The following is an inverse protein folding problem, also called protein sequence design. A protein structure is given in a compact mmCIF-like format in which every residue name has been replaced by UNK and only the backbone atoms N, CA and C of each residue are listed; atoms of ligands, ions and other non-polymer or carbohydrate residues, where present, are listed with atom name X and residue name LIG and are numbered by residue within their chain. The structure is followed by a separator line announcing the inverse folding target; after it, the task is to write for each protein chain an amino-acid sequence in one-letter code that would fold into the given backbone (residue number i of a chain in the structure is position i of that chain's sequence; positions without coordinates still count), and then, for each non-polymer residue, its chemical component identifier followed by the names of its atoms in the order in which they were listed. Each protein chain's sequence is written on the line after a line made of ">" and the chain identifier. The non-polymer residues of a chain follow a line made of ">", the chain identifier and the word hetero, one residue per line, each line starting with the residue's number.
data_IF_278537042658
#
_entry.id   IF_278537042658
#
_cell.length_a   1.000
_cell.length_b   1.000
_cell.length_c   1.000
_cell.angle_alpha   90.00
_cell.angle_beta   90.00
_cell.angle_gamma   90.00
#
_symmetry.space_group_name_H-M   'P 1'
#
loop_
_entity.id
_entity.type
_entity.pdbx_description
1 polymer ?
#
# COMPACT_ATOMS: atom_id res chain seq x y z
N UNK A 1 7.95 8.86 32.00
CA UNK A 1 9.60 8.55 31.04
C UNK A 1 9.86 9.08 31.87
N UNK A 2 11.50 7.88 32.27
CA UNK A 2 12.96 8.96 32.22
C UNK A 2 13.79 9.57 31.25
N UNK A 3 14.25 10.74 30.90
CA UNK A 3 15.05 10.94 29.85
C UNK A 3 15.98 9.89 29.44
N UNK A 4 16.35 8.84 30.27
CA UNK A 4 17.13 8.15 29.12
C UNK A 4 16.45 6.86 28.74
N UNK A 5 15.16 6.84 28.70
CA UNK A 5 14.66 5.97 27.72
C UNK A 5 15.29 6.23 26.67
N UNK A 6 15.33 4.45 25.70
CA UNK A 6 15.79 4.65 24.58
C UNK A 6 14.44 3.87 23.44
N UNK A 7 14.15 4.98 22.49
CA UNK A 7 12.83 4.04 21.73
C UNK A 7 13.69 4.24 20.20
N UNK A 8 13.72 2.76 19.35
CA UNK A 8 14.25 2.19 18.30
C UNK A 8 12.63 2.01 16.84
N UNK A 9 12.99 2.71 15.86
CA UNK A 9 11.75 2.74 14.91
C UNK A 9 12.53 1.88 13.87
N UNK A 10 12.26 1.21 13.19
CA UNK A 10 12.85 0.31 12.46
C UNK A 10 11.96 0.72 11.30
N UNK A 11 12.61 0.82 10.23
CA UNK A 11 11.60 1.07 8.74
C UNK A 11 11.80 3.23 8.80
N UNK A 12 12.24 3.27 7.33
CA UNK A 12 12.30 4.41 6.85
C UNK A 12 11.31 5.58 6.00
N UNK A 13 10.04 4.69 6.37
CA UNK A 13 9.03 5.15 5.31
C UNK A 13 7.58 6.10 6.67
N UNK A 14 6.43 6.30 5.75
CA UNK A 14 5.63 7.32 6.44
C UNK A 14 5.24 6.69 7.78
N UNK A 15 4.80 5.46 8.10
CA UNK A 15 4.50 4.95 9.33
C UNK A 15 5.66 5.47 10.48
N UNK A 16 7.34 5.32 9.91
CA UNK A 16 8.17 5.77 11.42
C UNK A 16 8.28 7.30 11.44
N UNK A 17 7.94 7.86 10.28
CA UNK A 17 8.26 9.69 10.28
C UNK A 17 6.72 9.78 11.26
N UNK A 18 5.50 9.39 10.77
CA UNK A 18 4.31 9.64 11.62
C UNK A 18 4.83 8.83 13.40
N UNK A 19 5.05 8.30 13.63
CA UNK A 19 5.34 7.33 14.94
C UNK A 19 6.61 8.50 15.28
N UNK A 20 7.20 9.08 14.96
CA UNK A 20 8.48 9.68 15.65
C UNK A 20 7.80 11.29 15.77
N UNK A 21 7.18 11.67 14.90
CA UNK A 21 6.23 12.74 14.99
C UNK A 21 5.19 12.48 16.60
N UNK A 22 4.56 11.68 16.23
CA UNK A 22 3.43 11.29 17.37
C UNK A 22 4.30 11.18 19.08
N UNK A 23 5.05 10.18 19.25
CA UNK A 23 6.21 10.51 20.10
C UNK A 23 6.50 11.84 20.44
N UNK A 24 7.10 12.82 20.20
CA UNK A 24 7.71 13.76 20.16
C UNK A 24 6.52 15.00 20.23
N UNK A 25 5.27 14.70 19.69
CA UNK A 25 4.11 15.81 20.30
C UNK A 25 3.11 14.89 21.26
N UNK A 26 3.14 14.01 22.35
CA UNK A 26 3.14 13.21 23.20
C UNK A 26 4.33 13.36 24.45
N UNK A 27 5.51 14.12 24.35
CA UNK A 27 6.59 14.37 25.06
C UNK A 27 7.38 13.81 25.41
N UNK A 28 7.39 12.92 25.03
CA UNK A 28 8.31 11.86 24.93
C UNK A 28 10.15 12.56 24.75
N UNK A 29 10.78 12.22 25.24
CA UNK A 29 11.99 13.41 25.84
C UNK A 29 12.72 12.43 25.60
N UNK A 30 13.19 10.74 26.05
CA UNK A 30 14.27 10.13 25.65
C UNK A 30 14.92 10.51 24.30
N UNK A 31 15.70 9.39 23.95
CA UNK A 31 16.50 9.47 23.01
C UNK A 31 15.24 8.24 21.72
N UNK A 32 15.26 8.75 20.51
CA UNK A 32 14.80 8.49 19.58
C UNK A 32 15.65 8.37 18.46
N UNK A 33 15.56 6.76 18.21
CA UNK A 33 16.52 6.73 16.49
C UNK A 33 15.47 5.80 15.65
N UNK A 34 15.39 6.47 14.34
CA UNK A 34 14.95 6.16 13.00
C UNK A 34 15.91 4.91 12.12
N UNK A 35 15.78 4.08 11.75
CA UNK A 35 16.74 3.43 11.14
C UNK A 35 16.05 3.23 9.55
N UNK A 36 16.33 3.53 8.40
CA UNK A 36 15.58 3.51 7.05
C UNK A 36 17.01 2.59 6.42
N UNK A 37 16.22 1.66 5.92
CA UNK A 37 17.24 1.20 4.52
C UNK A 37 17.80 2.08 3.45
N UNK A 38 16.51 3.23 2.84
CA UNK A 38 16.35 4.10 1.89
C UNK A 38 17.86 5.14 2.39
N UNK A 39 18.51 5.74 1.62
CA UNK A 39 18.96 6.81 1.62
C UNK A 39 18.57 7.95 1.49
N UNK A 40 16.98 7.91 1.65
CA UNK A 40 16.27 9.21 1.80
C UNK A 40 15.55 9.46 2.98
N UNK A 41 15.29 10.60 3.30
CA UNK A 41 14.29 10.49 4.58
C UNK A 41 12.67 10.07 3.76
N UNK A 42 12.13 9.74 5.14
CA UNK A 42 10.68 9.45 4.82
C UNK A 42 9.66 10.13 4.14
N UNK A 43 9.04 9.40 2.95
CA UNK A 43 8.40 9.78 2.00
C UNK A 43 6.96 9.36 1.95
N UNK A 44 6.25 9.80 1.32
CA UNK A 44 5.02 9.31 0.88
C UNK A 44 5.11 9.10 -0.17
N UNK A 45 3.92 7.54 -0.49
CA UNK A 45 4.42 6.75 -1.98
C UNK A 45 3.58 6.77 -2.60
N UNK A 46 2.65 7.33 -2.36
CA UNK A 46 0.65 7.33 -3.44
C UNK A 46 1.90 8.08 -4.79
N UNK A 47 2.61 9.32 -4.61
CA UNK A 47 2.88 10.11 -5.42
C UNK A 47 4.15 9.35 -6.85
N UNK A 48 4.53 7.98 -5.81
CA UNK A 48 5.52 7.60 -7.15
C UNK A 48 3.97 7.08 -8.32
N UNK A 49 3.10 6.86 -7.79
CA UNK A 49 2.62 5.52 -9.39
C UNK A 49 1.71 6.87 -9.27
N UNK A 50 2.07 8.34 -9.04
CA UNK A 50 0.89 9.60 -9.55
C UNK A 50 1.68 11.03 -10.00
N UNK A 51 1.61 11.32 -9.07
CA UNK A 51 2.03 12.94 -9.79
C UNK A 51 3.38 12.90 -9.68
N UNK A 52 4.50 11.93 -9.33
CA UNK A 52 5.57 12.83 -9.36
C UNK A 52 6.43 11.76 -10.68
N UNK A 53 5.39 10.43 -11.03
CA UNK A 53 5.87 9.64 -12.06
C UNK A 53 5.24 10.44 -13.47
N UNK A 54 4.16 11.28 -13.10
CA UNK A 54 3.51 12.62 -14.33
C UNK A 54 5.01 13.65 -14.45
N UNK A 55 5.80 14.09 -13.56
CA UNK A 55 6.74 14.91 -13.38
C UNK A 55 6.55 16.10 -12.82
N UNK A 56 4.65 15.95 -12.40
CA UNK A 56 4.34 17.27 -11.74
C UNK A 56 4.42 17.46 -10.18
N UNK A 57 6.09 16.31 -9.64
CA UNK A 57 5.79 16.87 -8.01
C UNK A 57 7.93 16.28 -8.28
N UNK A 58 8.22 16.68 -6.92
CA UNK A 58 9.56 16.45 -6.41
C UNK A 58 9.57 15.96 -5.41
N UNK A 59 10.64 14.89 -5.23
CA UNK A 59 10.27 14.30 -4.00
C UNK A 59 10.52 14.99 -3.00
N UNK A 60 10.83 16.27 -2.66
CA UNK A 60 11.49 17.21 -1.73
C UNK A 60 9.20 17.79 -1.56
N UNK A 61 8.71 17.52 -2.27
CA UNK A 61 7.27 18.27 -2.28
C UNK A 61 6.28 17.27 -1.29
N UNK A 62 7.35 15.44 -1.43
CA UNK A 62 5.87 14.69 -0.48
C UNK A 62 7.09 14.04 0.37
N UNK A 63 8.12 14.43 0.92
CA UNK A 63 8.79 14.39 1.91
C UNK A 63 7.98 14.77 3.30
N UNK A 64 7.82 13.60 4.19
CA UNK A 64 6.82 13.78 5.32
C UNK A 64 7.67 14.94 6.44
N UNK A 65 8.53 14.84 6.99
CA UNK A 65 9.39 16.18 7.05
C UNK A 65 10.55 16.47 6.93
N UNK A 66 11.13 17.87 6.45
CA UNK A 66 11.95 18.52 6.08
C UNK A 66 13.36 17.80 7.49
N UNK A 67 14.80 17.37 6.92
CA UNK A 67 15.78 16.84 7.91
C UNK A 67 16.19 18.28 8.62
N UNK A 68 15.63 19.24 8.92
CA UNK A 68 15.63 20.48 9.91
C UNK A 68 14.73 19.71 10.69
N UNK A 69 13.46 19.22 10.67
CA UNK A 69 12.26 18.85 11.62
C UNK A 69 13.18 17.49 12.17
N UNK A 70 13.63 16.43 12.40
CA UNK A 70 14.56 15.44 12.92
C UNK A 70 15.46 15.88 13.37
N UNK A 71 15.94 16.92 13.09
CA UNK A 71 17.29 18.42 14.02
C UNK A 71 16.79 18.49 14.90
N UNK A 72 15.49 19.84 14.88
CA UNK A 72 15.04 20.23 15.68
C UNK A 72 14.29 19.94 17.18
N UNK A 73 13.71 18.29 16.90
CA UNK A 73 13.02 17.69 17.53
C UNK A 73 13.89 16.22 18.15
N UNK A 74 15.18 16.92 17.94
CA UNK A 74 16.53 15.53 18.69
C UNK A 74 16.22 14.08 18.21
N UNK A 75 15.91 13.81 16.93
CA UNK A 75 15.38 12.47 16.00
C UNK A 75 16.98 12.00 15.66
N UNK A 76 16.81 10.78 15.68
CA UNK A 76 18.44 10.56 15.17
C UNK A 76 18.17 9.65 13.89
N UNK A 77 18.14 10.09 12.68
CA UNK A 77 18.04 9.51 11.64
C UNK A 77 19.49 8.55 10.85
N UNK A 78 19.06 7.37 11.02
CA UNK A 78 20.34 7.01 10.69
C UNK A 78 19.41 6.04 8.89
N UNK A 79 19.89 6.18 7.67
CA UNK A 79 19.77 6.27 6.14
C UNK A 79 20.82 5.72 5.77
N UNK A 80 20.20 4.64 4.64
CA UNK A 80 20.95 3.88 4.05
C UNK A 80 21.65 2.66 4.86
N UNK A 81 20.44 2.22 6.02
CA UNK A 81 21.05 0.93 7.34
C UNK A 81 20.13 0.05 7.42
N UNK A 82 20.11 -1.07 6.78
CA UNK A 82 19.15 -2.26 7.63
C UNK A 82 19.29 -2.51 8.96
N UNK A 83 17.98 -2.89 9.79
CA UNK A 83 18.43 -3.41 10.71
C UNK A 83 18.42 -5.31 10.50
N UNK A 84 19.36 -6.06 10.42
CA UNK A 84 19.87 -7.41 10.85
C UNK A 84 19.01 -8.45 11.44
N UNK A 85 19.34 -7.90 12.68
CA UNK A 85 18.67 -8.36 13.80
C UNK A 85 18.13 -8.29 14.55
N UNK A 86 16.62 -8.69 15.67
CA UNK A 86 16.20 -8.24 16.87
C UNK A 86 16.58 -9.47 18.03
N UNK A 87 17.17 -8.76 18.85
CA UNK A 87 17.46 -9.58 19.96
C UNK A 87 16.62 -9.64 20.99
N UNK A 88 15.45 -9.71 21.05
CA UNK A 88 14.90 -9.84 22.42
C UNK A 88 14.93 -9.63 23.74
N UNK A 89 15.93 -10.55 24.29
CA UNK A 89 16.60 -10.97 25.45
C UNK A 89 17.35 -10.04 26.19
N UNK A 90 18.46 -9.41 25.26
CA UNK A 90 19.49 -8.30 25.02
C UNK A 90 18.71 -6.90 24.80
N UNK A 91 17.01 -6.63 24.47
CA UNK A 91 16.97 -5.61 23.71
C UNK A 91 17.49 -4.68 23.44
N UNK A 92 18.60 -5.71 22.32
CA UNK A 92 18.88 -4.54 20.84
C UNK A 92 18.78 -4.82 19.33
N UNK A 93 18.68 -4.28 18.54
CA UNK A 93 18.52 -4.57 16.98
C UNK A 93 20.11 -4.54 16.75
N UNK A 94 20.17 -5.18 15.71
CA UNK A 94 21.93 -5.45 15.43
C UNK A 94 22.25 -4.67 13.91
N UNK A 95 23.03 -3.97 13.23
CA UNK A 95 23.14 -3.56 11.96
C UNK A 95 24.55 -4.13 11.52
N UNK A 96 24.20 -4.17 10.05
CA UNK A 96 25.28 -4.72 8.93
C UNK A 96 26.64 -4.81 9.75
N UNK A 97 27.42 -3.80 10.06
CA UNK A 97 28.88 -3.64 10.53
C UNK A 97 29.21 -4.49 11.76
N UNK A 98 28.40 -5.23 12.54
CA UNK A 98 28.19 -6.18 13.67
C UNK A 98 28.04 -5.20 15.05
N UNK A 99 27.68 -3.69 14.82
CA UNK A 99 27.33 -2.96 15.98
C UNK A 99 25.81 -3.30 16.66
N UNK A 100 25.54 -3.07 17.85
CA UNK A 100 24.53 -3.17 18.22
C UNK A 100 23.60 -1.87 18.97
N UNK A 101 22.00 -1.40 18.61
CA UNK A 101 22.03 -0.60 19.56
C UNK A 101 20.49 -0.99 20.76
N UNK A 102 21.28 -0.43 21.34
CA UNK A 102 19.69 -0.99 22.90
C UNK A 102 18.10 -0.27 22.62
N UNK A 103 17.29 -0.95 22.80
CA UNK A 103 16.25 0.21 23.15
C UNK A 103 15.58 -0.70 24.31
N UNK A 104 14.67 0.40 25.02
CA UNK A 104 13.50 0.00 25.89
C UNK A 104 12.17 0.09 25.32
N UNK A 105 11.84 0.26 24.07
CA UNK A 105 10.73 0.29 23.26
C UNK A 105 11.10 0.35 21.63
N UNK A 106 10.81 -1.09 20.60
CA UNK A 106 11.03 -0.94 19.75
C UNK A 106 9.24 -0.78 18.69
N UNK A 107 10.02 -0.09 17.74
CA UNK A 107 8.70 -0.22 16.54
C UNK A 107 8.86 -0.45 15.46
N UNK A 108 8.33 -1.73 14.51
CA UNK A 108 8.49 -2.55 13.61
C UNK A 108 7.69 -1.80 12.44
N UNK A 109 8.18 -0.80 11.47
CA UNK A 109 7.63 -0.33 10.72
C UNK A 109 8.18 -0.11 8.91
N UNK A 110 8.82 -1.87 8.83
CA UNK A 110 9.42 -1.94 7.61
C UNK A 110 8.41 -2.28 6.56
N UNK A 111 7.67 -1.89 7.11
CA UNK A 111 6.62 -1.80 5.58
C UNK A 111 6.33 -3.55 4.20
N UNK A 112 6.51 -3.07 3.11
CA UNK A 112 6.48 -4.17 2.52
C UNK A 112 7.06 -3.74 0.88
N UNK A 113 7.63 -4.65 0.26
CA UNK A 113 8.45 -4.91 -1.37
C UNK A 113 7.60 -5.85 -1.82
N UNK A 114 7.68 -5.42 -3.55
CA UNK A 114 7.16 -5.94 -4.74
C UNK A 114 7.16 -7.42 -4.94
N UNK A 115 6.48 -7.99 -5.15
CA UNK A 115 6.57 -9.32 -5.36
C UNK A 115 7.04 -9.92 -6.75
N UNK A 116 8.02 -10.60 -6.91
CA UNK A 116 8.54 -11.38 -8.46
C UNK A 116 8.20 -12.07 -8.48
N UNK A 117 7.58 -12.33 -9.90
CA UNK A 117 7.45 -13.95 -10.74
C UNK A 117 8.68 -14.89 -10.43
N UNK A 118 8.02 -15.83 -10.21
CA UNK A 118 9.27 -16.71 -10.27
C UNK A 118 9.57 -17.75 -11.81
N UNK A 119 9.27 -16.80 -13.17
CA UNK A 119 10.06 -17.12 -14.50
C UNK A 119 11.41 -16.57 -14.85
N UNK A 120 11.25 -17.45 -16.20
CA UNK A 120 12.81 -17.07 -17.25
C UNK A 120 12.77 -15.80 -17.31
N UNK A 121 13.51 -14.80 -17.06
CA UNK A 121 13.80 -13.41 -17.58
C UNK A 121 13.23 -12.60 -16.74
N UNK A 122 12.62 -12.67 -15.27
CA UNK A 122 12.19 -12.01 -14.39
C UNK A 122 13.21 -11.40 -13.80
N UNK A 123 14.48 -11.21 -13.88
CA UNK A 123 15.66 -10.33 -13.27
C UNK A 123 16.33 -9.31 -14.80
N UNK A 124 15.67 -9.59 -15.72
CA UNK A 124 16.83 -9.44 -17.20
C UNK A 124 16.47 -7.65 -17.11
N UNK A 125 17.60 -7.00 -17.52
CA UNK A 125 17.46 -5.85 -17.89
C UNK A 125 16.31 -4.90 -18.72
N UNK A 126 15.86 -4.35 -18.19
CA UNK A 126 14.31 -3.98 -18.62
C UNK A 126 13.16 -4.43 -18.13
N UNK A 127 13.13 -4.75 -17.47
CA UNK A 127 12.31 -5.52 -15.98
C UNK A 127 12.03 -4.49 -15.26
N UNK A 128 11.02 -3.83 -14.79
CA UNK A 128 10.86 -2.83 -13.53
C UNK A 128 9.34 -3.42 -12.73
N UNK A 129 9.79 -2.89 -11.35
CA UNK A 129 8.71 -2.89 -10.19
C UNK A 129 9.13 -1.69 -9.82
N UNK A 130 7.82 -1.05 -8.79
CA UNK A 130 7.57 0.09 -7.97
C UNK A 130 7.40 0.05 -7.04
N UNK A 131 8.07 0.69 -5.82
CA UNK A 131 8.09 0.90 -4.48
C UNK A 131 9.05 1.73 -4.12
N UNK A 132 10.26 2.14 -4.41
CA UNK A 132 11.13 3.39 -4.26
C UNK A 132 11.02 4.22 -5.49
N UNK A 133 12.16 5.59 -4.93
CA UNK A 133 12.21 6.51 -5.42
C UNK A 133 12.81 7.02 -6.91
N UNK A 134 13.79 5.87 -6.56
CA UNK A 134 14.33 5.34 -8.09
C UNK A 134 13.86 4.65 -8.56
N UNK A 135 12.96 3.68 -8.11
CA UNK A 135 12.54 2.88 -9.26
C UNK A 135 11.41 3.61 -10.22
N UNK A 136 10.68 4.94 -9.72
CA UNK A 136 9.82 5.78 -10.10
C UNK A 136 10.88 6.48 -11.27
N UNK A 137 11.99 7.21 -10.43
CA UNK A 137 12.65 8.01 -11.55
C UNK A 137 12.89 7.06 -12.99
N UNK A 138 13.42 5.77 -13.10
CA UNK A 138 13.59 5.01 -13.86
C UNK A 138 12.68 4.64 -14.72
N UNK A 139 11.17 5.03 -14.28
CA UNK A 139 10.33 4.68 -15.13
C UNK A 139 10.34 5.79 -15.76
N UNK A 140 10.48 7.12 -15.23
CA UNK A 140 10.18 8.39 -15.86
C UNK A 140 11.11 8.67 -16.90
N UNK A 141 12.44 8.03 -16.99
CA UNK A 141 13.10 7.79 -17.64
C UNK A 141 13.08 7.15 -18.87
N UNK A 142 12.12 5.91 -18.69
CA UNK A 142 11.27 4.65 -19.40
C UNK A 142 10.49 5.35 -20.32
N UNK A 143 9.54 6.31 -20.04
CA UNK A 143 8.45 6.76 -20.90
C UNK A 143 9.01 7.84 -21.43
N UNK A 144 10.72 8.57 -21.39
CA UNK A 144 10.61 9.17 -22.71
C UNK A 144 11.45 8.62 -23.34
N UNK A 145 11.70 7.29 -23.47
CA UNK A 145 12.08 6.64 -24.50
C UNK A 145 11.59 5.37 -25.13
N UNK A 146 11.06 4.84 -24.12
CA UNK A 146 10.04 3.35 -24.50
C UNK A 146 8.89 3.95 -25.37
N UNK A 147 8.67 2.58 -26.88
CA UNK A 147 7.35 2.51 -27.01
C UNK A 147 6.43 1.87 -26.77
N UNK A 148 6.69 0.77 -26.05
CA UNK A 148 5.66 -0.43 -25.47
C UNK A 148 6.37 -1.02 -24.55
N UNK A 149 5.03 -0.85 -23.90
CA UNK A 149 5.59 -1.64 -21.88
C UNK A 149 4.55 -2.54 -21.97
N UNK A 150 4.94 -3.97 -21.60
CA UNK A 150 4.34 -4.94 -20.96
C UNK A 150 3.87 -4.49 -19.72
N UNK A 151 3.17 -4.99 -18.93
CA UNK A 151 2.65 -4.81 -17.73
C UNK A 151 2.55 -6.07 -17.00
N UNK A 152 2.52 -6.73 -16.26
CA UNK A 152 2.21 -8.01 -15.40
C UNK A 152 1.67 -7.78 -14.15
N UNK A 153 0.35 -7.57 -14.39
CA UNK A 153 -0.79 -7.65 -13.50
C UNK A 153 -1.72 -5.96 -12.94
N UNK A 154 -2.88 -6.49 -13.27
CA UNK A 154 -3.86 -5.47 -13.15
C UNK A 154 -4.70 -5.13 -11.98
N UNK A 155 -3.40 -5.05 -11.09
CA UNK A 155 -3.57 -4.33 -9.58
C UNK A 155 -3.73 -2.73 -9.68
N UNK A 156 -3.65 -2.29 -8.19
CA UNK A 156 -3.59 -0.58 -8.15
C UNK A 156 -2.26 -0.31 -9.20
N UNK A 157 -1.26 -0.64 -8.66
CA UNK A 157 0.28 0.12 -9.07
C UNK A 157 0.18 0.17 -10.55
N UNK A 158 -0.39 -1.42 -10.88
CA UNK A 158 0.48 -1.65 -12.64
C UNK A 158 -0.72 -0.96 -13.43
N UNK A 159 -2.14 -0.21 -12.84
CA UNK A 159 -3.42 0.34 -13.67
C UNK A 159 -3.00 1.57 -13.12
N UNK A 160 -2.90 2.28 -12.04
CA UNK A 160 -1.85 3.40 -11.74
C UNK A 160 -0.37 3.98 -13.15
N UNK A 161 0.53 3.23 -13.62
CA UNK A 161 1.41 2.91 -13.83
C UNK A 161 1.04 3.09 -15.35
N UNK A 162 0.11 1.92 -15.23
CA UNK A 162 -0.50 2.08 -17.00
C UNK A 162 -0.79 3.15 -17.51
N UNK A 163 -1.98 3.94 -16.38
CA UNK A 163 -2.37 5.40 -16.63
C UNK A 163 -1.25 6.91 -16.70
N UNK A 164 -0.11 6.85 -16.55
CA UNK A 164 0.86 7.32 -16.41
C UNK A 164 1.69 7.26 -17.76
N UNK A 165 1.94 6.06 -18.06
CA UNK A 165 2.51 5.54 -19.15
C UNK A 165 2.01 5.65 -20.36
N UNK A 166 0.53 5.48 -20.51
CA UNK A 166 -0.51 6.22 -21.51
C UNK A 166 -0.55 7.63 -21.55
N UNK A 167 -0.69 8.10 -20.77
CA UNK A 167 -0.51 9.79 -20.73
C UNK A 167 1.08 10.28 -21.28
N UNK A 168 2.16 9.88 -20.64
CA UNK A 168 3.35 10.14 -21.28
C UNK A 168 3.65 9.29 -23.09
N UNK A 169 2.22 8.95 -23.53
CA UNK A 169 2.38 8.59 -25.49
C UNK A 169 3.12 6.92 -25.38
N UNK A 170 3.28 6.16 -24.50
CA UNK A 170 3.57 5.16 -24.34
C UNK A 170 2.84 3.91 -24.74
N UNK A 171 2.45 2.99 -25.65
CA UNK A 171 2.00 1.94 -25.99
C UNK A 171 1.72 0.73 -24.56
N UNK A 172 0.75 0.82 -24.32
CA UNK A 172 0.48 -0.52 -23.04
C UNK A 172 0.12 -1.47 -23.48
N UNK A 173 0.20 -2.52 -23.18
CA UNK A 173 -0.60 -3.93 -23.08
C UNK A 173 -0.15 -4.56 -21.27
N UNK A 174 -1.72 -4.33 -21.12
CA UNK A 174 -1.40 -4.93 -19.49
C UNK A 174 -1.68 -6.76 -19.39
N UNK A 175 -1.21 -7.45 -18.77
CA UNK A 175 -1.75 -8.64 -18.67
C UNK A 175 -2.09 -9.56 -17.36
N UNK A 176 -3.32 -9.92 -17.15
CA UNK A 176 -3.78 -10.31 -15.80
C UNK A 176 -3.94 -11.84 -16.15
N UNK A 177 -4.31 -12.31 -15.01
CA UNK A 177 -4.43 -13.91 -14.68
C UNK A 177 -6.17 -14.04 -14.31
N UNK A 178 -6.72 -12.98 -13.62
CA UNK A 178 -8.16 -12.86 -13.41
C UNK A 178 -9.23 -12.10 -14.53
N UNK A 179 -9.99 -12.62 -14.69
CA UNK A 179 -10.87 -12.02 -16.18
C UNK A 179 -10.91 -10.61 -15.78
N UNK A 180 -11.05 -10.25 -15.19
CA UNK A 180 -11.21 -8.58 -15.01
C UNK A 180 -10.26 -7.81 -14.29
N UNK A 181 -9.83 -6.66 -14.28
CA UNK A 181 -8.66 -6.09 -13.52
C UNK A 181 -9.35 -5.88 -11.76
N UNK A 182 -8.28 -5.73 -11.18
CA UNK A 182 -8.74 -5.46 -9.47
C UNK A 182 -9.99 -6.36 -9.22
N UNK A 183 -10.15 -7.55 -9.45
CA UNK A 183 -11.28 -8.45 -9.12
C UNK A 183 -11.11 -9.35 -7.83
N UNK A 184 -9.73 -9.29 -7.34
CA UNK A 184 -9.52 -9.35 -5.91
C UNK A 184 -10.06 -8.39 -4.94
N UNK A 185 -10.20 -7.34 -5.17
CA UNK A 185 -10.24 -6.23 -4.25
C UNK A 185 -11.60 -5.62 -4.40
N UNK A 186 -12.32 -5.79 -5.72
CA UNK A 186 -13.49 -4.96 -5.96
C UNK A 186 -14.23 -5.63 -6.77
N UNK A 187 -14.09 -7.56 -7.18
CA UNK A 187 -14.65 -8.15 -7.35
C UNK A 187 -15.32 -7.79 -8.76
N UNK A 188 -16.00 -8.18 -9.58
CA UNK A 188 -16.34 -8.63 -11.32
C UNK A 188 -16.77 -7.41 -11.49
N UNK A 189 -18.01 -6.62 -11.06
CA UNK A 189 -18.86 -5.81 -11.59
C UNK A 189 -17.88 -4.14 -11.73
N UNK A 190 -17.19 -3.88 -10.68
CA UNK A 190 -16.27 -2.78 -9.98
C UNK A 190 -14.94 -2.94 -11.09
N UNK A 191 -14.60 -4.12 -11.49
CA UNK A 191 -13.25 -4.39 -12.45
C UNK A 191 -14.06 -4.31 -13.26
N UNK A 192 -14.90 -4.53 -14.31
CA UNK A 192 -15.19 -4.23 -15.58
C UNK A 192 -15.40 -2.43 -15.84
N UNK A 193 -15.84 -2.03 -14.45
CA UNK A 193 -15.56 -0.28 -15.07
C UNK A 193 -14.03 0.27 -15.20
N UNK A 194 -13.02 -0.33 -14.27
CA UNK A 194 -11.73 -0.22 -14.87
C UNK A 194 -10.68 -0.48 -15.64
N UNK A 195 -11.85 -1.72 -16.20
CA UNK A 195 -11.74 -2.30 -17.43
C UNK A 195 -12.03 -1.24 -19.07
N UNK A 196 -12.94 -0.85 -18.54
CA UNK A 196 -13.70 0.12 -19.61
C UNK A 196 -12.58 1.50 -19.83
N UNK A 197 -12.45 1.76 -18.91
CA UNK A 197 -11.54 3.12 -18.02
C UNK A 197 -10.04 2.68 -19.29
N UNK A 198 -9.54 1.82 -18.97
CA UNK A 198 -8.34 1.36 -19.24
C UNK A 198 -8.18 1.14 -21.01
N UNK A 199 -9.29 -0.02 -21.49
CA UNK A 199 -9.29 0.10 -23.00
C UNK A 199 -9.82 1.85 -23.70
N UNK A 200 -10.94 2.40 -22.80
CA UNK A 200 -11.31 3.95 -23.64
C UNK A 200 -9.68 4.45 -23.58
N UNK A 201 -8.96 4.50 -23.04
CA UNK A 201 -7.10 5.08 -23.23
C UNK A 201 -6.35 4.46 -24.05
N UNK A 202 -6.95 3.43 -24.92
CA UNK A 202 -6.21 2.83 -26.15
C UNK A 202 -4.82 1.35 -25.09
N UNK A 203 -5.42 1.41 -23.99
CA UNK A 203 -4.51 -0.07 -23.08
C UNK A 203 -5.13 -1.06 -24.10
N UNK A 204 -4.10 -2.39 -24.59
CA UNK A 204 -4.66 -3.36 -24.59
C UNK A 204 -4.57 -4.60 -23.39
N UNK A 205 -5.79 -4.38 -22.69
CA UNK A 205 -5.98 -4.80 -21.96
C UNK A 205 -6.31 -6.25 -22.14
N UNK A 206 -5.57 -7.85 -21.62
CA UNK A 206 -5.83 -8.64 -21.71
C UNK A 206 -5.96 -9.90 -20.65
N UNK A 207 -7.12 -9.88 -20.03
CA UNK A 207 -7.38 -10.80 -18.86
C UNK A 207 -7.47 -12.45 -19.40
N UNK A 208 -7.39 -12.89 -18.35
CA UNK A 208 -7.32 -14.46 -18.12
C UNK A 208 -6.14 -14.75 -18.82
N UNK A 209 -5.24 -14.39 -19.20
CA UNK A 209 -3.97 -14.60 -19.34
C UNK A 209 -3.27 -15.17 -18.35
N UNK A 210 -1.90 -15.87 -18.70
CA UNK A 210 -0.54 -15.81 -17.92
C UNK A 210 0.57 -16.03 -18.75
N UNK A 211 1.31 -15.15 -18.12
CA UNK A 211 2.77 -14.94 -18.27
C UNK A 211 3.22 -16.22 -18.11
N UNK A 212 4.35 -16.84 -19.43
CA UNK A 212 5.07 -17.97 -19.05
C UNK A 212 6.59 -17.51 -18.48
N UNK A 213 6.86 -16.56 -19.42
CA UNK A 213 8.50 -15.90 -19.59
C UNK A 213 8.37 -14.49 -20.38
N UNK A 214 9.71 -13.85 -19.60
CA UNK A 214 10.01 -12.69 -20.11
C UNK A 214 11.11 -12.92 -20.99
N UNK A 215 10.59 -12.88 -22.17
CA UNK A 215 11.67 -12.95 -23.42
C UNK A 215 12.80 -12.08 -23.36
N UNK A 216 14.05 -12.76 -23.78
CA UNK A 216 15.56 -11.73 -23.06
C UNK A 216 15.93 -11.95 -24.79
N UNK A 217 16.92 -10.69 -24.97
CA UNK A 217 18.39 -10.88 -25.66
C UNK A 217 19.29 -9.98 -25.74
N UNK A 218 20.51 -10.71 -25.19
CA UNK A 218 21.60 -10.19 -25.08
C UNK A 218 21.58 -9.93 -23.60
N UNK A 219 20.50 -9.97 -22.90
CA UNK A 219 20.96 -10.09 -20.95
C UNK A 219 19.48 -9.26 -21.55
N UNK A 220 18.79 -8.33 -21.99
CA UNK A 220 17.79 -7.41 -22.22
C UNK A 220 16.30 -8.09 -22.43
N UNK A 221 15.34 -7.84 -21.93
CA UNK A 221 14.21 -8.04 -22.04
C UNK A 221 13.49 -7.67 -23.41
N UNK A 222 12.86 -8.22 -23.63
CA UNK A 222 12.21 -7.92 -25.51
C UNK A 222 10.82 -8.00 -25.63
N UNK A 223 10.34 -8.68 -24.73
CA UNK A 223 8.75 -8.68 -24.68
C UNK A 223 8.28 -10.05 -23.54
N UNK A 224 7.11 -10.53 -23.46
CA UNK A 224 6.76 -11.69 -22.88
C UNK A 224 6.07 -12.62 -23.34
N UNK A 225 6.31 -14.00 -23.38
CA UNK A 225 5.19 -15.06 -23.68
C UNK A 225 4.37 -15.56 -23.13
N UNK A 226 3.03 -16.14 -23.24
CA UNK A 226 2.05 -16.34 -22.60
C UNK A 226 1.98 -17.90 -22.17
N UNK A 227 1.56 -18.61 -22.12
CA UNK A 227 1.19 -20.07 -21.64
C UNK A 227 0.42 -21.03 -22.92
N UNK A 228 -0.01 -19.78 -23.53
CA UNK A 228 -0.33 -20.24 -25.50
C UNK A 228 0.63 -20.14 -26.21
N UNK A 229 2.50 -20.20 -26.32
CA UNK A 229 2.80 -19.89 -26.77
C UNK A 229 2.84 -18.47 -27.39
N UNK A 230 1.50 -17.67 -27.16
CA UNK A 230 1.98 -15.82 -27.90
C UNK A 230 2.67 -14.93 -27.40
N UNK A 231 3.50 -15.06 -28.04
CA UNK A 231 4.50 -13.69 -28.10
C UNK A 231 4.21 -12.22 -28.31
N UNK A 232 4.69 -11.60 -27.16
CA UNK A 232 4.40 -9.85 -27.28
C UNK A 232 5.42 -9.21 -27.34
N UNK A 233 6.05 -8.60 -28.00
CA UNK A 233 7.40 -7.84 -28.02
C UNK A 233 6.76 -6.51 -27.04
N UNK A 234 7.25 -6.16 -26.29
CA UNK A 234 7.94 -4.94 -25.49
C UNK A 234 9.20 -3.91 -25.49
N UNK A 235 9.36 -3.40 -24.95
CA UNK A 235 10.94 -2.55 -24.78
C UNK A 235 10.73 -2.52 -23.19
N UNK A 236 10.08 -2.95 -22.57
CA UNK A 236 10.16 -2.69 -21.19
C UNK A 236 9.10 -3.87 -20.53
N UNK A 237 9.18 -4.40 -19.53
CA UNK A 237 7.98 -4.62 -18.80
C UNK A 237 7.64 -4.68 -17.24
N UNK A 238 6.84 -4.04 -16.71
CA UNK A 238 6.73 -3.74 -15.36
C UNK A 238 6.23 -5.09 -14.64
N UNK A 239 6.85 -5.43 -13.57
CA UNK A 239 5.89 -6.60 -12.96
C UNK A 239 5.19 -5.96 -11.58
N UNK A 240 3.95 -5.89 -11.93
CA UNK A 240 2.99 -5.55 -10.51
C UNK A 240 2.15 -5.95 -10.12
N UNK A 241 2.34 -7.64 -9.61
CA UNK A 241 1.80 -9.28 -9.36
C UNK A 241 1.30 -8.53 -7.62
N UNK A 242 1.43 -7.69 -7.26
CA UNK A 242 1.58 -7.54 -5.63
C UNK A 242 2.35 -7.21 -4.69
N UNK A 243 2.18 -7.22 -3.51
CA UNK A 243 2.90 -6.63 -2.27
C UNK A 243 3.51 -7.91 -1.29
N UNK A 244 4.67 -8.09 -0.70
CA UNK A 244 4.95 -9.02 0.78
C UNK A 244 5.24 -7.83 1.40
N UNK A 245 4.69 -8.37 2.77
CA UNK A 245 4.87 -7.47 3.89
C UNK A 245 6.43 -7.91 4.22
N UNK A 246 7.52 -7.23 4.93
CA UNK A 246 8.80 -7.06 5.42
C UNK A 246 8.62 -7.96 6.76
N UNK A 247 8.58 -9.10 7.04
CA UNK A 247 7.53 -9.82 8.55
C UNK A 247 9.06 -10.17 8.58
N UNK A 248 10.18 -10.51 7.85
CA UNK A 248 11.20 -11.59 8.55
C UNK A 248 11.88 -11.30 9.64
N UNK A 249 12.13 -9.58 10.11
CA UNK A 249 12.67 -9.61 10.99
C UNK A 249 12.07 -9.93 12.59
N UNK A 250 10.70 -10.01 12.33
CA UNK A 250 9.84 -10.07 13.40
C UNK A 250 9.47 -11.42 13.47
N UNK A 251 9.99 -12.23 12.24
CA UNK A 251 9.82 -13.81 12.72
C UNK A 251 11.23 -14.85 13.07
N UNK A 252 12.12 -13.66 12.60
CA UNK A 252 13.27 -14.45 13.41
C UNK A 252 13.62 -14.12 14.53
N UNK A 253 12.93 -12.93 14.90
CA UNK A 253 13.11 -12.61 16.32
C UNK A 253 12.06 -13.47 17.04
N UNK A 254 10.97 -14.26 16.43
CA UNK A 254 10.37 -15.37 17.42
C UNK A 254 8.88 -14.31 17.74
N UNK A 255 8.63 -13.28 17.19
CA UNK A 255 7.39 -12.31 17.28
C UNK A 255 6.41 -13.21 15.94
N UNK A 256 5.24 -13.21 16.71
CA UNK A 256 3.82 -13.86 16.25
C UNK A 256 3.85 -13.39 14.93
N UNK A 257 4.01 -14.08 14.19
CA UNK A 257 3.20 -13.44 12.24
C UNK A 257 2.58 -14.42 11.86
N UNK A 258 1.42 -14.13 10.52
CA UNK A 258 0.72 -14.75 10.32
C UNK A 258 0.46 -13.90 8.60
N UNK A 259 -0.03 -13.24 8.22
CA UNK A 259 0.01 -12.55 7.15
C UNK A 259 1.03 -11.28 6.59
N UNK A 260 1.30 -11.01 8.44
CA UNK A 260 1.76 -9.57 9.03
C UNK A 260 1.97 -10.23 10.19
N UNK A 261 2.52 -8.95 10.79
CA UNK A 261 3.07 -9.03 12.64
C UNK A 261 1.41 -9.32 13.02
N UNK A 262 1.25 -10.14 13.69
CA UNK A 262 0.54 -10.01 14.75
C UNK A 262 0.18 -9.20 15.79
N UNK A 263 -0.54 -8.06 15.87
CA UNK A 263 -0.84 -6.81 16.96
C UNK A 263 -2.43 -6.93 17.48
N UNK A 264 -2.23 -6.71 18.65
CA UNK A 264 -3.67 -6.34 19.22
C UNK A 264 -4.42 -4.76 18.70
N UNK A 265 -5.53 -4.48 18.99
CA UNK A 265 -6.04 -3.17 18.79
C UNK A 265 -5.29 -1.68 19.24
N UNK A 266 -4.30 -1.83 19.88
CA UNK A 266 -3.06 -1.05 20.44
C UNK A 266 -1.92 -0.97 19.70
N UNK A 267 -2.22 -1.78 18.81
CA UNK A 267 -0.79 -2.52 17.75
C UNK A 267 0.48 -2.96 18.93
N UNK A 268 0.16 -3.35 19.59
CA UNK A 268 1.01 -3.84 20.57
C UNK A 268 1.37 -5.70 19.60
N UNK A 269 2.97 -6.23 20.20
CA UNK A 269 2.99 -7.28 19.52
C UNK A 269 2.75 -8.14 20.63
N UNK A 270 3.44 -9.53 20.57
CA UNK A 270 2.96 -10.43 21.66
C UNK A 270 4.28 -10.12 22.98
N UNK A 271 5.30 -9.20 22.19
CA UNK A 271 6.36 -8.29 23.32
C UNK A 271 5.66 -6.99 23.68
N UNK A 272 5.30 -7.11 25.31
CA UNK A 272 4.95 -5.43 25.30
C UNK A 272 6.16 -4.33 24.89
N UNK A 273 7.04 -4.50 24.87
CA UNK A 273 8.42 -3.79 24.85
C UNK A 273 8.72 -3.13 22.90
N UNK A 274 7.29 -4.18 22.36
CA UNK A 274 7.52 -4.23 20.72
C UNK A 274 5.99 -3.97 20.04
N UNK A 275 6.06 -2.82 19.39
CA UNK A 275 4.86 -2.17 18.17
C UNK A 275 5.11 -2.42 16.96
N UNK A 276 4.16 -2.51 16.06
CA UNK A 276 4.51 -3.04 14.32
C UNK A 276 2.87 -1.74 14.08
N UNK A 277 3.23 -1.59 12.82
CA UNK A 277 2.79 -0.19 12.04
C UNK A 277 2.63 -0.49 10.89
N UNK A 278 1.66 0.17 9.95
CA UNK A 278 1.78 0.31 8.61
C UNK A 278 1.23 -1.27 7.88
N UNK A 279 2.32 -1.68 6.58
CA UNK A 279 1.83 -2.45 5.74
C UNK A 279 1.91 -3.83 6.42
N UNK A 280 2.82 -3.97 7.61
CA UNK A 280 3.45 -4.69 8.09
C UNK A 280 2.41 -5.49 9.21
N UNK A 281 1.69 -4.48 9.90
CA UNK A 281 0.72 -4.81 11.02
C UNK A 281 -0.93 -5.99 10.30
N UNK A 282 -0.81 -6.87 10.85
CA UNK A 282 -1.92 -7.63 10.91
C UNK A 282 -3.00 -7.52 12.63
N UNK A 283 -3.56 -6.60 12.47
CA UNK A 283 -4.17 -6.07 13.52
C UNK A 283 -5.45 -6.79 13.90
N UNK A 284 -5.82 -6.97 15.28
CA UNK A 284 -6.91 -7.08 15.63
C UNK A 284 -8.16 -6.44 15.94
N UNK A 285 -8.52 -6.04 14.76
CA UNK A 285 -9.43 -4.64 14.39
C UNK A 285 -10.43 -4.69 15.00
N UNK A 286 -10.62 -3.74 16.52
CA UNK A 286 -12.12 -3.49 17.19
C UNK A 286 -13.26 -3.55 16.53
N UNK A 287 -13.50 -2.42 15.57
CA UNK A 287 -15.13 -2.46 14.85
C UNK A 287 -15.21 -3.64 13.85
N UNK A 288 -14.09 -4.76 13.37
CA UNK A 288 -14.81 -4.78 12.45
C UNK A 288 -14.18 -6.83 12.87
N UNK A 289 -14.32 -6.75 14.05
CA UNK A 289 -13.84 -8.28 15.10
C UNK A 289 -12.77 -9.53 14.46
N UNK A 290 -12.29 -8.65 13.66
CA UNK A 290 -11.52 -9.97 12.87
C UNK A 290 -9.95 -9.05 12.71
N UNK A 291 -8.57 -9.97 12.35
CA UNK A 291 -7.78 -9.55 11.86
C UNK A 291 -7.85 -9.09 10.47
N UNK A 292 -6.96 -7.93 10.91
CA UNK A 292 -7.10 -6.98 9.62
C UNK A 292 -5.58 -6.58 9.01
N UNK A 293 -5.44 -6.73 7.81
CA UNK A 293 -4.10 -6.42 7.24
C UNK A 293 -4.14 -5.80 5.75
N UNK A 294 -3.38 -4.95 5.32
CA UNK A 294 -3.74 -4.00 4.53
C UNK A 294 -2.55 -2.90 4.00
N UNK A 295 -2.10 -2.59 2.97
CA UNK A 295 -0.96 -2.11 2.55
C UNK A 295 -1.82 -0.87 2.18
N UNK A 296 -2.29 -0.18 2.55
CA UNK A 296 -2.74 1.44 2.72
C UNK A 296 -2.07 2.43 3.07
N UNK A 297 -2.15 3.32 2.56
CA UNK A 297 -1.21 4.97 2.95
C UNK A 297 -2.02 5.19 4.28
N UNK A 298 -3.27 5.22 4.19
CA UNK A 298 -4.25 5.86 5.41
C UNK A 298 -3.69 4.84 6.91
N UNK A 299 -3.35 3.60 6.25
CA UNK A 299 -2.98 2.59 7.60
C UNK A 299 -1.19 3.32 8.41
N UNK A 300 -0.56 3.41 7.39
CA UNK A 300 1.04 4.40 7.71
C UNK A 300 0.87 5.96 8.16
N UNK A 301 -0.51 6.49 7.81
CA UNK A 301 -0.34 7.90 8.34
C UNK A 301 -1.23 7.62 9.24
N UNK A 302 -2.22 6.93 10.53
CA UNK A 302 -2.83 6.82 11.56
C UNK A 302 -2.60 5.82 12.67
N UNK A 303 -2.14 4.84 12.34
CA UNK A 303 -1.85 3.72 13.08
C UNK A 303 -0.51 4.38 13.83
N UNK A 304 0.68 4.81 13.58
CA UNK A 304 1.64 5.63 14.39
C UNK A 304 0.76 6.43 15.70
N UNK A 305 0.17 7.04 15.48
CA UNK A 305 -0.51 7.80 16.83
C UNK A 305 -0.72 6.95 18.30
N UNK A 306 -1.57 5.93 17.61
CA UNK A 306 -2.02 4.81 18.76
C UNK A 306 -0.69 4.09 18.93
N UNK A 307 0.00 3.51 18.20
CA UNK A 307 1.24 3.11 18.77
C UNK A 307 2.63 3.79 19.52
N UNK A 308 2.47 5.34 19.09
CA UNK A 308 3.08 5.87 20.09
C UNK A 308 2.72 5.98 21.41
N UNK A 309 0.99 6.05 21.70
CA UNK A 309 0.46 6.22 22.89
C UNK A 309 0.76 4.71 23.67
N UNK A 310 0.97 3.50 22.76
CA UNK A 310 0.88 2.21 23.24
C UNK A 310 2.96 2.24 23.63
N UNK A 311 3.44 2.88 22.94
CA UNK A 311 4.78 2.81 23.12
C UNK A 311 5.36 3.40 24.90
N UNK A 312 4.52 4.46 25.24
CA UNK A 312 4.63 5.72 26.15
C UNK A 312 4.03 5.23 27.31
N UNK A 313 3.21 3.51 27.17
CA UNK A 313 2.12 2.84 28.22
C UNK A 313 1.11 4.06 28.29
N UNK A 314 0.63 4.44 27.62
CA UNK A 314 -0.98 4.95 27.82
C UNK A 314 -2.20 4.34 27.48
N UNK A 315 -2.73 4.36 27.52
CA UNK A 315 -4.18 3.87 26.71
C UNK A 315 -4.21 3.96 25.48
N UNK A 316 -4.40 3.32 23.83
CA UNK A 316 -5.03 3.59 22.81
C UNK A 316 -5.57 2.32 22.28
N UNK A 317 -6.39 2.54 21.22
CA UNK A 317 -7.24 1.72 20.43
C UNK A 317 -7.00 2.21 18.56
N UNK A 318 -6.66 1.36 17.79
CA UNK A 318 -7.01 2.08 16.34
C UNK A 318 -8.14 1.04 15.99
N UNK A 319 -8.52 1.93 15.92
CA UNK A 319 -10.54 1.44 14.85
C UNK A 319 -10.71 1.84 13.73
N UNK A 320 -10.03 2.99 13.04
CA UNK A 320 -10.07 3.45 11.96
C UNK A 320 -10.58 2.55 10.63
N UNK A 321 -11.92 2.37 10.17
CA UNK A 321 -11.78 1.82 8.64
C UNK A 321 -10.86 1.52 7.85
N UNK A 322 -10.27 0.91 7.32
CA UNK A 322 -9.26 0.87 6.28
C UNK A 322 -9.93 1.64 5.11
N UNK A 323 -9.20 2.43 4.04
CA UNK A 323 -9.50 3.48 3.73
C UNK A 323 -7.90 3.47 2.61
N UNK A 324 -8.30 3.56 1.24
CA UNK A 324 -7.29 3.97 0.09
C UNK A 324 -8.20 4.63 -0.90
N UNK A 325 -7.36 5.42 -1.55
CA UNK A 325 -7.84 6.07 -2.79
C UNK A 325 -6.71 5.74 -4.38
N UNK A 326 -7.40 5.76 -5.19
CA UNK A 326 -6.92 5.86 -7.05
C UNK A 326 -6.96 7.04 -7.71
N UNK A 327 -6.09 7.69 -8.28
CA UNK A 327 -6.25 8.54 -9.21
C UNK A 327 -5.52 8.06 -10.69
N UNK A 328 -6.60 7.81 -11.54
CA UNK A 328 -6.32 6.97 -13.06
C UNK A 328 -7.15 7.95 -14.17
N UNK A 329 -6.13 8.80 -14.66
CA UNK A 329 -6.45 9.68 -15.69
C UNK A 329 -7.61 10.81 -15.34
N UNK A 330 -8.81 10.47 -15.09
CA UNK A 330 -10.11 11.44 -15.22
C UNK A 330 -10.97 11.05 -14.12
N UNK A 331 -10.46 9.29 -13.87
CA UNK A 331 -11.01 9.17 -12.75
C UNK A 331 -10.43 8.96 -11.24
N UNK A 332 -11.28 9.60 -10.24
CA UNK A 332 -10.71 9.82 -8.82
C UNK A 332 -11.65 8.82 -8.41
N UNK A 333 -11.13 7.85 -7.02
CA UNK A 333 -11.63 6.93 -6.49
C UNK A 333 -11.47 7.38 -4.91
N UNK A 334 -12.16 6.65 -4.03
CA UNK A 334 -11.56 6.63 -2.93
C UNK A 334 -12.67 5.65 -2.08
N UNK A 335 -12.32 4.61 -0.84
CA UNK A 335 -12.72 3.43 -0.52
C UNK A 335 -12.94 3.20 0.91
N UNK A 336 -13.70 3.24 1.35
CA UNK A 336 -13.72 2.66 2.63
C UNK A 336 -14.78 1.54 2.99
N UNK A 337 -13.97 0.90 4.39
CA UNK A 337 -14.23 -0.65 5.13
C UNK A 337 -13.85 -1.69 4.63
N UNK A 338 -13.87 -2.48 4.78
CA UNK A 338 -13.42 -4.08 4.14
C UNK A 338 -14.19 -5.68 3.61
N UNK A 339 -13.77 -5.44 2.68
CA UNK A 339 -14.43 -7.34 2.40
C UNK A 339 -13.44 -8.29 2.05
N UNK A 340 -13.62 -9.44 3.35
CA UNK A 340 -12.42 -9.70 3.51
C UNK A 340 -12.41 -10.87 2.13
N UNK A 341 -10.91 -11.35 1.82
CA UNK A 341 -10.45 -12.33 0.75
C UNK A 341 -11.57 -13.91 0.84
N UNK A 342 -12.21 -13.61 -0.39
CA UNK A 342 -13.18 -15.28 -0.01
C UNK A 342 -14.33 -14.76 0.93
N UNK A 343 -15.09 -13.52 1.00
CA UNK A 343 -16.03 -13.05 1.80
C UNK A 343 -17.14 -12.76 0.34
N UNK A 344 -18.43 -13.32 0.73
CA UNK A 344 -19.58 -13.02 -0.29
C UNK A 344 -20.36 -11.73 -0.20
N UNK A 345 -19.97 -11.03 -1.13
CA UNK A 345 -20.73 -9.65 -0.93
C UNK A 345 -21.33 -9.42 -2.37
N UNK A 346 -22.50 -9.17 -2.12
CA UNK A 346 -23.48 -8.13 -3.65
C UNK A 346 -23.14 -6.76 -3.54
N UNK A 347 -22.84 -6.43 -4.57
CA UNK A 347 -22.39 -4.67 -5.30
C UNK A 347 -24.15 -3.92 -5.32
N UNK A 348 -24.25 -3.01 -4.96
CA UNK A 348 -25.31 -2.16 -4.87
C UNK A 348 -24.60 -0.35 -5.60
N UNK A 349 -24.71 -0.27 -6.77
CA UNK A 349 -24.29 1.00 -7.44
C UNK A 349 -25.73 2.01 -7.31
N UNK A 350 -25.16 3.28 -6.71
CA UNK A 350 -26.06 4.23 -6.80
C UNK A 350 -25.34 5.28 -7.51
N UNK A 351 -25.87 5.59 -9.02
CA UNK A 351 -25.54 6.67 -10.01
C UNK A 351 -25.19 5.85 -11.15
N UNK A 352 -24.67 6.34 -12.15
CA UNK A 352 -23.81 5.56 -13.40
C UNK A 352 -22.53 5.68 -13.62
N UNK A 353 -22.26 4.15 -13.90
CA UNK A 353 -20.90 3.79 -14.11
C UNK A 353 -20.69 3.89 -15.55
N UNK A 354 -21.38 4.15 -16.34
CA UNK A 354 -20.89 4.97 -18.04
C UNK A 354 -20.37 6.02 -17.77
N UNK A 355 -20.77 7.33 -16.81
CA UNK A 355 -20.60 8.62 -16.70
C UNK A 355 -18.89 8.56 -15.50
N UNK A 356 -19.06 7.62 -14.64
CA UNK A 356 -17.90 7.15 -13.43
C UNK A 356 -18.31 8.78 -12.26
N UNK A 357 -19.91 8.79 -12.42
CA UNK A 357 -20.10 9.54 -11.23
C UNK A 357 -21.21 8.82 -10.39
N UNK A 358 -20.44 7.69 -9.23
CA UNK A 358 -21.26 6.66 -8.57
C UNK A 358 -21.09 6.59 -7.40
N UNK A 359 -21.44 5.72 -6.23
CA UNK A 359 -20.89 5.18 -5.52
C UNK A 359 -21.36 4.10 -5.20
N UNK A 360 -20.76 3.11 -4.85
CA UNK A 360 -20.60 1.42 -4.76
C UNK A 360 -20.67 1.09 -3.67
N UNK A 361 -21.59 -0.14 -3.34
CA UNK A 361 -21.39 -0.44 -2.06
C UNK A 361 -21.53 -2.23 -1.72
N UNK A 362 -20.56 -2.70 -0.85
CA UNK A 362 -20.81 -4.53 -0.91
C UNK A 362 -21.50 -4.29 0.52
N UNK A 363 -22.63 -5.55 0.07
CA UNK A 363 -23.13 -5.94 0.80
C UNK A 363 -23.26 -7.12 1.45
N UNK A 364 -23.34 -7.66 2.80
CA UNK A 364 -23.39 -8.90 3.26
C UNK A 364 -24.80 -9.19 3.12
N UNK A 365 -24.80 -11.05 3.49
CA UNK A 365 -26.07 -12.02 3.33
C UNK A 365 -27.44 -11.44 4.22
N UNK A 366 -27.14 -10.48 4.98
CA UNK A 366 -28.21 -9.42 5.81
C UNK A 366 -27.94 -8.08 5.10
N UNK A 367 -27.63 -7.96 4.15
CA UNK A 367 -27.86 -6.39 3.53
C UNK A 367 -27.40 -5.32 4.91
N UNK A 368 -26.18 -5.59 5.18
CA UNK A 368 -25.26 -4.68 5.92
C UNK A 368 -24.31 -4.66 4.97
N UNK A 369 -23.73 -2.42 5.24
CA UNK A 369 -22.69 -2.69 4.80
C UNK A 369 -21.54 -2.64 4.96
N UNK A 370 -20.18 -3.44 4.15
CA UNK A 370 -19.43 -4.13 4.53
C UNK A 370 -17.98 -3.32 4.30
N UNK A 371 -17.89 -2.22 3.17
CA UNK A 371 -17.88 -1.43 2.53
C UNK A 371 -18.21 -0.35 1.06
N UNK A 372 -17.54 0.61 1.15
CA UNK A 372 -18.42 1.59 0.14
C UNK A 372 -17.42 2.19 -0.69
N UNK A 373 -17.32 2.88 -2.10
CA UNK A 373 -16.57 3.12 -3.01
C UNK A 373 -17.30 4.40 -3.64
N UNK A 374 -16.86 5.57 -3.67
CA UNK A 374 -16.85 6.88 -4.36
C UNK A 374 -16.33 7.16 -5.37
N UNK A 375 -16.75 7.47 -6.89
CA UNK A 375 -16.07 7.37 -8.20
C UNK A 375 -16.38 9.35 -8.42
N UNK A 376 -15.55 9.70 -8.68
CA UNK A 376 -15.62 11.23 -8.89
C UNK A 376 -16.99 11.93 -8.23
N UNK A 377 -17.27 11.09 -7.05
CA UNK A 377 -18.20 11.99 -5.92
C UNK A 377 -17.70 12.00 -4.97
N UNK A 378 -17.22 13.16 -3.98
CA UNK A 378 -16.84 13.79 -2.85
C UNK A 378 -17.12 13.95 -1.75
N UNK A 379 -18.32 13.57 -1.70
CA UNK A 379 -19.26 14.26 -0.35
C UNK A 379 -20.16 12.84 0.23
N UNK A 380 -19.71 11.57 -0.20
CA UNK A 380 -20.28 10.64 0.03
C UNK A 380 -19.34 9.55 1.40
N UNK A 381 -18.14 10.05 1.23
CA UNK A 381 -17.71 9.13 2.34
C UNK A 381 -18.25 9.29 3.78
N UNK A 382 -18.35 10.41 4.19
CA UNK A 382 -18.56 10.22 5.86
C UNK A 382 -20.00 9.37 5.50
N UNK A 383 -20.89 9.67 5.13
CA UNK A 383 -22.10 8.54 4.90
C UNK A 383 -22.36 6.86 4.69
N UNK A 384 -20.92 7.03 3.76
CA UNK A 384 -20.41 5.46 3.89
C UNK A 384 -19.96 4.77 5.02
N UNK A 385 -18.87 5.20 6.01
CA UNK A 385 -18.38 5.21 6.89
C UNK A 385 -19.46 4.87 8.41
N UNK A 386 -20.59 5.86 8.14
CA UNK A 386 -22.10 5.59 9.02
C UNK A 386 -22.83 4.52 9.18
N UNK A 387 -22.72 4.18 7.33
CA UNK A 387 -23.65 3.39 7.31
C UNK A 387 -22.89 1.36 7.36
N UNK A 388 -21.61 1.53 7.73
CA UNK A 388 -20.59 0.63 7.68
C UNK A 388 -20.67 0.12 9.54
N UNK A 389 -20.53 1.52 10.38
CA UNK A 389 -19.94 1.60 12.06
C UNK A 389 -21.63 1.19 12.14
N UNK A 390 -22.57 1.51 11.98
CA UNK A 390 -24.24 1.02 12.28
C UNK A 390 -24.30 0.04 12.42
N UNK A 391 -23.50 -1.10 11.35
CA UNK A 391 -24.05 -2.31 11.04
C UNK A 391 -25.48 -2.80 11.34
N UNK A 392 -26.82 -1.59 10.62
CA UNK A 392 -27.75 -1.87 10.53
C UNK A 392 -28.07 -2.22 9.00
N UNK A 393 -29.12 -3.17 8.98
CA UNK A 393 -29.51 -3.55 7.44
C UNK A 393 -30.20 -2.64 6.44
N UNK A 394 -29.43 -1.86 5.40
CA UNK A 394 -30.09 -1.00 4.24
C UNK A 394 -31.45 -2.09 3.62
N UNK A 395 -31.76 -1.10 3.08
CA UNK A 395 -32.97 -1.67 1.45
C UNK A 395 -31.89 -1.19 0.37
N UNK A 396 -31.69 -2.15 -0.14
CA UNK A 396 -30.39 -2.00 -1.86
C UNK A 396 -30.96 -1.47 -2.66
N UNK A 397 -32.51 -1.17 -2.51
CA UNK A 397 -33.17 -0.77 -3.72
C UNK A 397 -33.35 0.80 -3.51
N UNK A 398 -33.46 1.16 -1.93
CA UNK A 398 -33.18 2.18 -0.97
C UNK A 398 -31.70 3.18 -1.46
N UNK A 399 -30.93 2.32 -1.40
CA UNK A 399 -29.57 2.69 -1.11
C UNK A 399 -29.18 3.07 -2.83
N UNK A 400 -29.64 2.45 -3.90
CA UNK A 400 -29.32 2.98 -5.15
C UNK A 400 -30.31 3.79 -5.59
N UNK A 401 -31.51 4.48 -5.55
CA UNK A 401 -32.38 5.46 -5.36
C UNK A 401 -31.49 6.80 -5.43
N UNK A 402 -31.07 7.50 -6.67
CA UNK A 402 -30.73 8.39 -6.37
C UNK A 402 -31.51 9.64 -6.09
N UNK A 403 -32.97 9.95 -6.47
CA UNK A 403 -33.88 10.62 -6.51
C UNK A 403 -34.16 10.74 -4.43
N UNK A 404 -33.38 9.96 -3.80
CA UNK A 404 -33.27 9.79 -1.82
C UNK A 404 -31.90 10.50 -1.75
N UNK A 405 -31.68 11.18 -0.06
CA UNK A 405 -30.50 11.12 0.42
C UNK A 405 -30.06 9.89 0.87
N UNK A 406 -28.84 9.86 0.61
CA UNK A 406 -28.01 8.93 0.75
C UNK A 406 -27.91 8.68 2.21
#
# INVERSE_FOLDING_TARGET
>A
MTTDSRFVIVGGGLAAAKLAEALRGNDFDGTLTLIGEEEHLPYERPPLSKEHLLGKQALADFTTAPGQWYRDHHVEVMLGTTVTAVDRASKTVALPDGSTLPYDKLALATGSRPRRLPIPGADAQGVYELRSIEQSDALIDLFGSARRLAVIGAGWIGLEVTAAARTAGVEVTVLETERVPLRAALGTEMGEVFADLHRAHGVDLRCGVRVAEITTSGGAATGVRLDDDTVLEADAVLQAVGARPNIELAADAGIAVGSGVLVDESLATGDPDIVAVGDIAEQQHPLLGRRVRVEHWANALNQPAVAALTMLGKPGSYDRLPYFFTDQYDLGMEYTGYVAPGEEASVVVRGDTGTREFVAFWLDSGNRVLAGMNVNIWDAGDRIKELIVSREPVDPRRLADTSTSL
#
